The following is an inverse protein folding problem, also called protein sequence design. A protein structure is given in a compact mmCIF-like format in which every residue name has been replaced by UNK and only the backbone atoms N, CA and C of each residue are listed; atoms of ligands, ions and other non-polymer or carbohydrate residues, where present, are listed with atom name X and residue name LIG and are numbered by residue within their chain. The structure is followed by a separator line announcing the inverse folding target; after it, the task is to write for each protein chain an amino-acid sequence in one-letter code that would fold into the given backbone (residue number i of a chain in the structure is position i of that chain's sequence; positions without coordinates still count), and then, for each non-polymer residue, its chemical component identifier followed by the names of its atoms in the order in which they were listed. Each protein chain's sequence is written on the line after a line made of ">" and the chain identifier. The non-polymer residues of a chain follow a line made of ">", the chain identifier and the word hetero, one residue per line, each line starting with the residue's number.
data_IF_207636898303
#
_entry.id   IF_207636898303
#
_cell.length_a   1.000
_cell.length_b   1.000
_cell.length_c   1.000
_cell.angle_alpha   90.00
_cell.angle_beta   90.00
_cell.angle_gamma   90.00
#
_symmetry.space_group_name_H-M   'P 1'
#
loop_
_entity.id
_entity.type
_entity.pdbx_description
1 polymer ?
#
# COMPACT_ATOMS: atom_id res chain seq x y z
N UNK A 1 12.20 26.47 4.07
CA UNK A 1 11.02 26.21 4.65
C UNK A 1 9.73 25.50 3.83
N UNK A 2 9.53 23.77 4.07
CA UNK A 2 9.00 23.30 3.71
C UNK A 2 7.85 23.04 3.59
N UNK A 3 7.21 23.55 2.72
CA UNK A 3 5.55 23.56 2.21
C UNK A 3 4.75 22.14 1.95
N UNK A 4 4.26 21.83 2.31
CA UNK A 4 3.42 20.33 2.27
C UNK A 4 2.13 20.76 1.27
N UNK A 5 1.49 20.42 0.26
CA UNK A 5 0.16 20.54 -0.22
C UNK A 5 -0.20 19.09 -0.60
N UNK A 6 -1.13 18.72 -0.18
CA UNK A 6 -1.98 17.89 -0.17
C UNK A 6 -3.83 17.59 -1.38
N UNK A 7 -3.45 16.83 -2.48
CA UNK A 7 -4.58 16.23 -2.73
C UNK A 7 -5.17 15.81 -3.10
N UNK A 8 -6.49 15.22 -2.52
CA UNK A 8 -7.25 14.66 -2.16
C UNK A 8 -7.93 13.39 -3.84
N UNK A 9 -7.77 12.11 -3.77
CA UNK A 9 -7.67 11.31 -4.96
C UNK A 9 -9.37 10.73 -4.70
N UNK A 10 -9.94 11.16 -5.96
CA UNK A 10 -11.23 10.39 -6.05
C UNK A 10 -11.71 9.68 -7.44
N UNK A 11 -12.28 8.21 -7.14
CA UNK A 11 -12.56 7.79 -8.35
C UNK A 11 -14.15 7.13 -8.01
N UNK A 12 -14.04 7.23 -9.08
CA UNK A 12 -15.80 6.55 -9.59
C UNK A 12 -15.77 5.45 -9.81
N UNK A 13 -16.39 4.22 -9.04
CA UNK A 13 -16.29 2.83 -8.99
C UNK A 13 -17.33 2.35 -8.64
N UNK A 14 -18.04 1.34 -9.52
CA UNK A 14 -18.99 0.73 -9.31
C UNK A 14 -20.41 1.94 -8.93
N UNK A 15 -20.56 3.06 -9.75
CA UNK A 15 -21.25 4.06 -9.87
C UNK A 15 -21.21 5.06 -8.52
N UNK A 16 -20.28 4.50 -7.41
CA UNK A 16 -20.28 5.75 -6.15
C UNK A 16 -18.68 6.44 -6.47
N UNK A 17 -18.49 7.29 -5.81
CA UNK A 17 -17.29 8.52 -5.45
C UNK A 17 -16.65 7.85 -4.19
N UNK A 18 -15.41 6.88 -4.73
CA UNK A 18 -14.82 6.72 -3.54
C UNK A 18 -13.31 7.47 -3.18
N UNK A 19 -13.08 7.87 -1.74
CA UNK A 19 -11.62 8.37 -1.91
C UNK A 19 -10.62 7.20 -2.14
N UNK A 20 -9.82 7.74 -3.19
CA UNK A 20 -8.81 6.48 -3.68
C UNK A 20 -7.48 6.81 -2.91
N UNK A 21 -7.06 8.23 -2.77
CA UNK A 21 -5.99 8.41 -1.95
C UNK A 21 -5.85 9.71 -1.33
N UNK A 22 -4.16 9.82 -1.00
CA UNK A 22 -3.87 11.68 -1.18
C UNK A 22 -2.30 11.85 -1.77
N UNK A 23 -2.47 12.33 -2.50
CA UNK A 23 -1.09 13.31 -2.86
C UNK A 23 -0.54 13.96 -2.17
N UNK A 24 0.60 13.92 -1.97
CA UNK A 24 1.48 14.89 -1.00
C UNK A 24 2.64 15.25 -2.08
N UNK A 25 2.28 16.82 -2.02
CA UNK A 25 3.30 17.42 -2.59
C UNK A 25 4.61 18.29 -1.56
N UNK A 26 5.75 17.63 -1.75
CA UNK A 26 6.60 18.67 -1.03
C UNK A 26 7.74 19.29 -1.75
N UNK A 27 7.43 20.80 -1.13
CA UNK A 27 8.22 21.71 -1.95
C UNK A 27 8.82 22.10 -0.68
N UNK A 28 10.31 21.80 -1.19
CA UNK A 28 11.54 22.41 -0.23
C UNK A 28 12.57 23.58 -1.14
N UNK A 29 13.23 24.06 -0.42
CA UNK A 29 13.96 25.44 -0.60
C UNK A 29 15.09 24.95 -2.12
N UNK A 30 15.41 23.72 -1.64
CA UNK A 30 16.30 23.17 -3.51
C UNK A 30 15.61 22.61 -4.26
N UNK A 31 14.32 23.00 -4.31
CA UNK A 31 13.57 22.24 -5.76
C UNK A 31 13.46 20.93 -5.90
N UNK A 32 13.19 20.17 -4.57
CA UNK A 32 12.90 18.67 -4.90
C UNK A 32 11.21 18.76 -4.42
N UNK A 33 10.48 18.65 -5.87
CA UNK A 33 9.09 18.09 -5.25
C UNK A 33 9.34 16.49 -5.27
N UNK A 34 8.64 16.03 -4.27
CA UNK A 34 8.43 14.79 -3.87
C UNK A 34 6.84 14.76 -3.84
N UNK A 35 6.83 13.86 -5.22
CA UNK A 35 4.76 13.23 -5.09
C UNK A 35 4.95 11.49 -4.48
N UNK A 36 4.47 11.90 -3.20
CA UNK A 36 4.15 10.07 -2.83
C UNK A 36 2.41 10.27 -2.73
N UNK A 37 2.26 8.73 -3.43
CA UNK A 37 0.93 8.43 -3.70
C UNK A 37 0.61 6.86 -3.16
N UNK A 38 -0.24 6.50 -2.87
CA UNK A 38 -0.63 5.17 -1.66
C UNK A 38 -1.82 4.78 -1.63
N UNK A 39 -2.89 3.98 -2.71
CA UNK A 39 -4.01 3.83 -2.46
C UNK A 39 -4.67 3.67 -1.27
N UNK A 40 -6.06 4.46 -0.57
CA UNK A 40 -6.85 3.51 0.14
C UNK A 40 -7.00 2.33 0.10
N UNK A 41 -7.13 2.03 1.38
CA UNK A 41 -7.67 0.08 1.21
C UNK A 41 -8.86 -0.12 0.93
N UNK A 42 -9.67 0.73 1.07
CA UNK A 42 -10.97 0.67 0.49
C UNK A 42 -11.10 0.51 -1.08
N UNK A 43 -10.39 1.68 -1.39
CA UNK A 43 -10.09 1.63 -3.10
C UNK A 43 -9.53 0.67 -3.84
N UNK A 44 -8.37 0.13 -2.78
CA UNK A 44 -7.92 -0.87 -3.92
C UNK A 44 -8.46 -2.11 -3.37
N UNK A 45 -9.19 -2.84 -2.51
CA UNK A 45 -9.90 -4.11 -2.57
C UNK A 45 -11.33 -3.85 -2.63
N UNK A 46 -12.00 -2.78 -3.82
CA UNK A 46 -13.09 -2.60 -4.11
C UNK A 46 -13.22 -3.66 -5.66
N UNK A 47 -14.34 -4.39 -5.76
CA UNK A 47 -14.20 -5.27 -7.24
C UNK A 47 -14.18 -4.86 -8.25
N UNK A 48 -14.64 -3.16 -8.76
CA UNK A 48 -13.92 -3.07 -9.05
C UNK A 48 -12.77 -1.68 -9.34
N UNK A 49 -11.81 -1.73 -8.52
CA UNK A 49 -10.77 -1.42 -8.29
C UNK A 49 -9.72 -1.53 -9.61
N UNK A 50 -9.22 -0.40 -9.82
CA UNK A 50 -8.27 0.03 -11.10
C UNK A 50 -7.09 0.53 -10.84
N UNK A 51 -5.83 0.72 -11.32
CA UNK A 51 -4.88 1.55 -11.32
C UNK A 51 -5.03 2.65 -11.93
N UNK A 52 -4.84 3.90 -11.26
CA UNK A 52 -4.92 5.70 -11.85
C UNK A 52 -3.70 5.46 -13.07
N UNK A 53 -2.54 4.88 -12.72
CA UNK A 53 -1.61 4.78 -14.06
C UNK A 53 -0.96 3.22 -13.57
N UNK A 54 -1.25 2.33 -14.09
CA UNK A 54 -0.71 1.02 -13.93
C UNK A 54 1.15 0.85 -13.91
N UNK A 55 1.47 1.58 -14.35
CA UNK A 55 2.79 1.51 -14.67
C UNK A 55 3.63 2.39 -13.48
N UNK A 56 3.18 3.14 -12.98
CA UNK A 56 3.95 4.02 -11.79
C UNK A 56 3.42 4.01 -10.22
N UNK A 57 2.29 3.64 -10.68
CA UNK A 57 0.89 3.69 -9.36
C UNK A 57 0.61 2.36 -9.58
N UNK A 58 1.02 1.27 -9.56
CA UNK A 58 0.68 -0.26 -9.46
C UNK A 58 -0.19 -0.25 -8.24
N UNK A 59 -1.14 -0.91 -8.12
CA UNK A 59 -2.20 -1.17 -7.03
C UNK A 59 -0.99 -2.43 -6.29
N UNK A 60 -0.51 -2.43 -5.79
CA UNK A 60 0.15 -3.41 -4.99
C UNK A 60 -0.75 -3.52 -3.67
N UNK A 61 -1.16 -4.77 -3.50
CA UNK A 61 -2.06 -5.14 -2.59
C UNK A 61 -0.72 -6.24 -1.97
N UNK A 62 0.16 -5.46 -0.67
CA UNK A 62 1.25 -5.87 -0.22
C UNK A 62 0.48 -7.36 0.19
N UNK A 63 0.97 -8.65 -0.22
CA UNK A 63 0.65 -9.65 0.82
C UNK A 63 1.65 -9.59 2.10
N UNK A 64 2.28 -8.90 2.66
CA UNK A 64 3.25 -9.05 3.96
C UNK A 64 2.67 -8.28 4.85
N UNK A 65 2.05 -7.39 4.47
CA UNK A 65 2.03 -6.13 5.65
C UNK A 65 0.99 -7.06 6.94
N UNK A 66 0.80 -8.08 6.95
CA UNK A 66 -0.22 -8.23 8.03
C UNK A 66 0.15 -9.90 8.19
N UNK A 67 1.25 -10.19 7.46
CA UNK A 67 1.84 -11.66 7.95
C UNK A 67 2.73 -11.84 9.44
N UNK A 68 3.38 -10.65 10.49
CA UNK A 68 3.61 -10.42 11.14
C UNK A 68 2.97 -10.32 12.99
N UNK A 69 1.71 -11.15 12.91
CA UNK A 69 1.05 -10.68 13.75
C UNK A 69 0.64 -12.22 14.73
N UNK A 70 0.93 -13.76 14.27
CA UNK A 70 1.24 -14.42 14.91
C UNK A 70 2.29 -15.75 14.77
N UNK A 71 3.52 -15.08 14.80
CA UNK A 71 4.54 -16.25 15.02
C UNK A 71 5.64 -15.96 16.57
N UNK A 72 4.75 -16.47 17.39
CA UNK A 72 5.32 -16.41 18.77
C UNK A 72 4.36 -17.76 18.83
N UNK A 73 4.86 -18.59 18.37
CA UNK A 73 4.40 -19.90 18.50
C UNK A 73 5.10 -21.64 18.36
N UNK A 74 6.20 -21.66 18.81
CA UNK A 74 6.80 -23.24 18.60
C UNK A 74 6.79 -24.56 17.36
N UNK A 75 7.83 -24.21 17.12
CA UNK A 75 8.31 -25.36 16.21
C UNK A 75 10.15 -25.66 16.72
N UNK A 76 9.81 -26.70 18.06
CA UNK A 76 10.97 -27.44 17.91
C UNK A 76 11.15 -28.48 17.32
N UNK A 77 11.63 -28.95 15.81
CA UNK A 77 11.72 -29.82 14.95
C UNK A 77 11.85 -31.20 15.54
N UNK A 78 11.23 -32.44 15.67
CA UNK A 78 11.55 -33.74 15.50
C UNK A 78 12.89 -33.94 14.74
N UNK A 79 13.82 -34.25 15.05
CA UNK A 79 15.07 -35.25 14.33
C UNK A 79 15.06 -36.48 15.96
N UNK A 80 15.77 -37.55 15.19
CA UNK A 80 16.14 -38.68 14.35
C UNK A 80 15.11 -39.63 14.70
N UNK A 81 14.64 -41.03 13.48
CA UNK A 81 14.85 -42.19 13.91
C UNK A 81 15.08 -42.49 12.70
N UNK A 82 16.25 -42.78 12.50
CA UNK A 82 16.91 -44.06 11.89
C UNK A 82 18.78 -43.91 11.27
N UNK A 83 19.46 -44.88 12.41
CA UNK A 83 20.52 -45.39 12.10
C UNK A 83 20.93 -46.84 12.88
N UNK A 84 20.99 -48.05 12.19
CA UNK A 84 21.11 -48.60 12.78
C UNK A 84 22.21 -49.91 13.64
#
# INVERSE_FOLDING_TARGET
>A
MTKISHLAVFANIDTSWVRCDELSLTEDDANSEALKFQYDKACAQSPGAFAIDPVSLAICLQPDAYANADRSGGMKANAEKNAT
#
